data_IF_501135972404
#
_entry.id   IF_501135972404
#
_cell.length_a   1.000
_cell.length_b   1.000
_cell.length_c   1.000
_cell.angle_alpha   90.00
_cell.angle_beta   90.00
_cell.angle_gamma   90.00
#
_symmetry.space_group_name_H-M   'P 1'
#
loop_
_entity.id
_entity.type
_entity.pdbx_description
1 polymer ?
#
# COMPACT_ATOMS: atom_id res chain seq x y z
N UNK A 1 -8.24 -22.61 -4.04
CA UNK A 1 -6.99 -21.81 -3.11
C UNK A 1 -8.08 -20.08 -2.76
N UNK A 2 -8.23 -20.18 -1.43
CA UNK A 2 -9.18 -18.92 -1.15
C UNK A 2 -8.13 -17.87 -2.18
N UNK A 3 -8.79 -16.88 -2.91
CA UNK A 3 -8.02 -15.60 -3.26
C UNK A 3 -7.01 -14.79 -2.14
N UNK A 4 -6.13 -14.45 -1.67
CA UNK A 4 -5.99 -13.93 -1.16
C UNK A 4 -5.61 -12.25 -2.02
N UNK A 5 -5.91 -11.20 -1.32
CA UNK A 5 -5.12 -9.37 -1.74
C UNK A 5 -4.24 -8.99 -1.03
N UNK A 6 -3.51 -8.31 -1.53
CA UNK A 6 -2.53 -7.49 -1.08
C UNK A 6 -3.01 -6.30 -0.56
N UNK A 7 -3.20 -5.93 0.62
CA UNK A 7 -3.79 -4.44 1.05
C UNK A 7 -2.21 -3.93 1.71
N UNK A 8 -2.84 -2.88 1.69
CA UNK A 8 -2.13 -1.84 3.25
C UNK A 8 -2.35 -1.77 3.89
N UNK A 9 -1.14 -2.47 5.17
CA UNK A 9 -1.18 -2.16 6.19
C UNK A 9 -1.73 -0.81 6.83
N UNK A 10 -2.91 -1.31 8.64
CA UNK A 10 -3.69 0.34 8.69
C UNK A 10 -2.81 0.71 8.78
N UNK A 11 -1.51 1.11 9.41
CA UNK A 11 -0.71 1.92 10.18
C UNK A 11 0.18 2.63 9.01
N UNK A 12 0.07 1.86 7.64
CA UNK A 12 0.34 3.01 6.71
C UNK A 12 0.46 4.65 6.89
N UNK A 13 -0.25 4.63 6.88
CA UNK A 13 -0.58 6.66 7.02
C UNK A 13 0.33 6.93 8.04
N UNK A 14 0.60 6.39 9.63
CA UNK A 14 1.94 6.98 10.31
C UNK A 14 2.95 6.24 9.80
N UNK A 15 3.61 5.48 9.47
CA UNK A 15 4.88 5.25 8.56
C UNK A 15 4.83 6.26 7.52
N UNK A 16 4.55 6.49 6.63
CA UNK A 16 4.41 7.07 5.46
C UNK A 16 4.59 8.78 6.57
N UNK A 17 3.94 9.33 7.78
CA UNK A 17 4.25 10.26 7.99
C UNK A 17 5.50 10.28 8.79
N UNK A 18 5.95 8.96 9.67
CA UNK A 18 7.13 9.05 10.27
C UNK A 18 8.37 8.92 9.62
N UNK A 19 8.80 9.17 8.00
CA UNK A 19 9.17 9.44 7.02
C UNK A 19 9.66 11.07 6.82
N UNK A 20 8.37 11.54 7.63
CA UNK A 20 8.38 13.34 6.76
C UNK A 20 7.56 13.57 5.38
N UNK A 21 7.18 12.44 4.65
CA UNK A 21 6.94 12.45 3.58
C UNK A 21 5.30 12.67 3.51
N UNK A 22 4.40 13.33 2.82
CA UNK A 22 2.90 13.58 2.74
C UNK A 22 2.65 12.26 2.01
N UNK A 23 1.45 11.73 1.89
CA UNK A 23 0.90 10.64 1.13
C UNK A 23 0.91 11.00 -0.59
N UNK A 24 0.73 12.13 -0.73
CA UNK A 24 0.97 13.06 -2.00
C UNK A 24 2.49 12.60 -2.50
N UNK A 25 2.91 13.24 -1.91
CA UNK A 25 4.35 13.25 -1.88
C UNK A 25 5.06 11.64 -1.99
N UNK A 26 4.74 10.95 -1.38
CA UNK A 26 4.76 9.25 -1.14
C UNK A 26 4.59 9.06 -2.62
N UNK A 27 3.02 8.87 -3.13
CA UNK A 27 2.68 8.27 -4.15
C UNK A 27 3.40 8.66 -5.48
N UNK A 28 3.83 10.03 -5.60
CA UNK A 28 4.51 10.56 -6.73
C UNK A 28 5.83 9.99 -6.45
N UNK A 29 6.80 9.35 -5.73
CA UNK A 29 7.95 8.79 -5.57
C UNK A 29 7.63 7.39 -5.75
N UNK A 30 6.31 6.65 -5.48
CA UNK A 30 6.34 5.32 -5.66
C UNK A 30 5.88 5.23 -7.18
N UNK A 31 5.37 6.08 -7.91
CA UNK A 31 5.30 6.21 -9.19
C UNK A 31 3.68 5.89 -9.63
N UNK A 32 2.93 5.45 -8.16
CA UNK A 32 1.20 5.88 -8.08
C UNK A 32 0.73 6.71 -8.39
N UNK A 33 -0.38 7.09 -8.90
CA UNK A 33 -1.47 8.30 -8.38
C UNK A 33 -1.94 8.24 -7.04
N UNK A 34 -2.28 9.40 -6.56
CA UNK A 34 -2.64 9.42 -5.30
C UNK A 34 -3.90 9.18 -4.89
N UNK A 35 -4.55 8.49 -5.88
CA UNK A 35 -5.83 8.35 -6.40
C UNK A 35 -5.83 6.98 -5.74
N UNK A 36 -4.44 6.12 -6.39
CA UNK A 36 -4.42 4.73 -6.13
C UNK A 36 -4.09 4.75 -4.53
N UNK A 37 -3.38 5.34 -4.02
CA UNK A 37 -3.06 4.66 -2.15
C UNK A 37 -4.67 5.24 -1.75
N UNK A 38 -5.52 6.39 -2.09
CA UNK A 38 -6.81 6.34 -1.13
C UNK A 38 -7.60 5.64 -1.74
N UNK A 39 -7.74 5.26 -2.92
CA UNK A 39 -8.29 3.56 -3.01
C UNK A 39 -7.98 2.39 -2.36
N UNK A 40 -6.69 2.19 -1.71
CA UNK A 40 -6.15 1.18 -1.23
C UNK A 40 -6.55 1.25 0.59
N UNK A 41 -6.51 2.76 0.79
CA UNK A 41 -6.58 2.75 2.00
C UNK A 41 -8.35 3.02 2.48
N UNK A 42 -9.11 3.21 1.63
CA UNK A 42 -10.25 3.65 1.73
C UNK A 42 -11.08 2.85 0.69
N UNK A 43 -10.67 1.67 0.60
CA UNK A 43 -11.71 1.05 -0.57
C UNK A 43 -13.50 0.89 -0.01
N UNK A 44 -13.98 1.15 1.44
CA UNK A 44 -15.19 1.12 1.29
C UNK A 44 -15.78 2.50 0.45
N UNK A 45 -14.95 3.36 0.28
CA UNK A 45 -15.60 4.76 -0.29
C UNK A 45 -15.91 4.35 -1.66
N UNK A 46 -15.44 3.09 -2.47
CA UNK A 46 -15.85 2.81 -3.93
C UNK A 46 -16.65 1.52 -3.90
N UNK A 47 -17.83 2.07 -4.72
CA UNK A 47 -19.02 1.08 -4.73
C UNK A 47 -18.48 0.16 -5.90
N UNK A 48 -18.30 -1.27 -5.36
CA UNK A 48 -17.83 -2.42 -5.63
C UNK A 48 -16.31 -2.57 -6.16
N UNK A 49 -15.37 -2.00 -5.48
CA UNK A 49 -14.13 -2.26 -5.22
C UNK A 49 -13.57 -2.87 -3.62
N UNK A 50 -13.27 -4.03 -4.09
CA UNK A 50 -13.19 -5.30 -2.66
C UNK A 50 -11.98 -5.15 -2.50
N UNK A 51 -11.26 -3.76 -2.59
CA UNK A 51 -9.71 -3.42 -2.43
C UNK A 51 -8.65 -4.15 -2.68
N UNK A 52 -7.72 -3.75 -2.70
CA UNK A 52 -6.14 -4.67 -2.66
C UNK A 52 -5.77 -4.21 -4.00
N UNK A 53 -4.22 -4.58 -4.19
CA UNK A 53 -3.58 -4.19 -5.32
C UNK A 53 -2.57 -4.95 -5.62
N UNK A 54 -2.29 -5.46 -7.25
CA UNK A 54 -1.63 -6.41 -7.74
C UNK A 54 0.00 -6.03 -7.22
N UNK A 55 0.89 -7.00 -7.42
CA UNK A 55 1.85 -7.55 -6.50
C UNK A 55 3.24 -6.65 -6.58
N UNK A 56 3.05 -6.50 -8.26
CA UNK A 56 3.72 -5.09 -9.16
C UNK A 56 3.47 -3.88 -8.06
N UNK A 57 2.12 -3.62 -8.47
CA UNK A 57 2.28 -2.51 -7.46
C UNK A 57 2.48 -2.41 -5.63
N UNK A 58 2.43 -3.60 -5.60
CA UNK A 58 2.73 -3.62 -3.73
C UNK A 58 4.59 -3.64 -3.65
N UNK A 59 5.23 -3.94 -4.39
CA UNK A 59 6.78 -3.74 -5.09
C UNK A 59 7.22 -2.33 -4.79
N UNK A 60 6.28 -1.57 -5.49
CA UNK A 60 6.74 -0.39 -6.11
C UNK A 60 6.60 0.73 -4.68
N UNK A 61 5.97 0.60 -4.01
CA UNK A 61 5.15 1.40 -2.69
C UNK A 61 6.23 0.96 -1.85
N UNK A 62 6.40 -0.92 -1.58
CA UNK A 62 7.79 -0.93 -1.17
C UNK A 62 9.53 -0.66 -1.28
N UNK A 63 9.40 -0.35 -2.28
CA UNK A 63 10.71 0.04 -2.99
C UNK A 63 10.88 1.99 -2.63
N UNK A 64 9.71 2.42 -2.72
CA UNK A 64 9.85 3.72 -2.78
C UNK A 64 9.99 4.23 -1.07
N UNK A 65 8.73 3.46 -0.25
CA UNK A 65 9.36 3.33 1.40
C UNK A 65 10.76 3.19 1.77
N UNK A 66 11.35 2.06 1.32
CA UNK A 66 12.67 1.23 1.13
C UNK A 66 13.57 2.43 1.38
N UNK A 67 13.44 3.23 0.25
CA UNK A 67 14.29 4.29 -0.23
C UNK A 67 14.55 5.50 0.57
N UNK A 68 12.81 5.90 0.85
CA UNK A 68 12.98 6.49 1.81
C UNK A 68 13.64 6.77 3.48
N UNK A 69 13.00 5.15 4.13
CA UNK A 69 13.33 4.61 5.34
C UNK A 69 15.04 4.28 5.59
N UNK A 70 14.91 3.93 4.87
CA UNK A 70 16.86 3.48 4.25
C UNK A 70 16.47 1.79 4.67
N UNK A 71 15.97 1.34 4.99
CA UNK A 71 15.85 -0.15 5.36
C UNK A 71 15.55 -1.02 3.66
N UNK A 72 15.70 -2.07 3.76
CA UNK A 72 15.59 -2.90 2.14
C UNK A 72 14.00 -3.02 1.95
N UNK A 73 13.81 -3.42 0.58
CA UNK A 73 12.49 -3.38 0.21
C UNK A 73 11.45 -4.59 0.74
N UNK A 74 12.26 -5.87 1.34
CA UNK A 74 11.73 -6.58 1.73
C UNK A 74 11.00 -6.50 2.79
N UNK A 75 11.70 -5.97 4.13
CA UNK A 75 11.61 -5.09 4.88
C UNK A 75 10.35 -3.92 5.06
N UNK A 76 10.45 -3.31 4.19
CA UNK A 76 9.67 -2.28 3.99
C UNK A 76 8.12 -3.21 3.36
N UNK A 77 8.21 -4.41 2.60
CA UNK A 77 6.98 -4.91 1.84
C UNK A 77 6.28 -5.30 3.35
N UNK A 78 7.45 -6.38 4.03
CA UNK A 78 6.38 -6.84 5.33
C UNK A 78 5.94 -6.12 6.10
N UNK A 79 6.49 -4.41 6.41
CA UNK A 79 5.82 -3.39 7.03
C UNK A 79 4.19 -2.98 6.18
N UNK A 80 4.69 -2.56 5.14
CA UNK A 80 3.64 -1.70 4.74
C UNK A 80 2.59 -2.39 3.88
N UNK A 81 2.49 -4.33 3.58
CA UNK A 81 1.91 -4.74 3.12
C UNK A 81 1.47 -6.32 3.76
N UNK A 82 0.00 -6.32 3.51
CA UNK A 82 -1.01 -7.72 4.28
C UNK A 82 -1.65 -8.25 3.19
N UNK A 83 -1.75 -9.49 3.55
CA UNK A 83 -2.34 -10.51 2.69
C UNK A 83 -3.43 -11.06 3.66
N UNK A 84 -4.83 -10.30 2.94
CA UNK A 84 -5.91 -10.61 3.70
C UNK A 84 -6.99 -11.39 2.64
N UNK A 85 -7.36 -12.14 3.12
CA UNK A 85 -8.41 -13.60 2.15
C UNK A 85 -9.67 -12.60 1.71
N UNK A 86 -9.50 -13.00 0.47
CA UNK A 86 -11.18 -12.33 -0.18
C UNK A 86 -12.20 -13.21 0.21
N UNK A 87 -13.35 -12.68 1.41
CA UNK A 87 -14.50 -13.03 1.45
C UNK A 87 -15.48 -13.19 0.22
N UNK A 88 -16.05 -14.79 0.04
CA UNK A 88 -16.40 -14.36 -1.03
C UNK A 88 -17.67 -13.52 -0.76
N UNK A 89 -18.51 -12.67 -2.02
CA UNK A 89 -19.91 -12.12 -1.69
C UNK A 89 -21.18 -12.97 -1.80
#
# INVERSE_FOLDING_TARGET
MKRTRLQLAERFPELIARTGSSQRAFARTAGVSHSTIMGLLHPELHPGRRGGMQLRTAWRIAQAYATIARITSEQAFDLLIVERPVEPA
#
